data_IF_070804483129
#
_entry.id   IF_070804483129
#
_cell.length_a   1.000
_cell.length_b   1.000
_cell.length_c   1.000
_cell.angle_alpha   90.00
_cell.angle_beta   90.00
_cell.angle_gamma   90.00
#
_symmetry.space_group_name_H-M   'P 1'
#
loop_
_entity.id
_entity.type
_entity.pdbx_description
1 polymer ?
#
# COMPACT_ATOMS: atom_id res chain seq x y z
N UNK A 1 28.31 23.93 41.03
CA UNK A 1 28.34 23.82 39.43
C UNK A 1 27.04 23.03 39.16
N UNK A 2 27.13 21.76 39.46
CA UNK A 2 26.14 20.93 39.00
C UNK A 2 24.64 21.45 39.26
N UNK A 3 23.88 22.32 39.91
CA UNK A 3 22.64 22.44 40.03
C UNK A 3 22.54 23.53 38.51
N UNK A 4 23.69 24.12 37.82
CA UNK A 4 23.77 25.17 36.72
C UNK A 4 23.31 24.25 35.64
N UNK A 5 24.44 23.18 35.61
CA UNK A 5 24.67 21.52 34.20
C UNK A 5 23.64 21.44 34.57
N UNK A 6 22.49 21.15 35.38
CA UNK A 6 21.10 20.51 35.13
C UNK A 6 20.23 21.48 34.82
N UNK A 7 20.61 23.09 34.76
CA UNK A 7 19.43 23.63 34.63
C UNK A 7 19.50 23.75 33.08
N UNK A 8 20.92 24.21 32.48
CA UNK A 8 20.79 23.92 31.06
C UNK A 8 20.25 22.83 30.41
N UNK A 9 20.76 21.55 31.13
CA UNK A 9 20.37 20.20 30.31
C UNK A 9 19.34 20.08 30.30
N UNK A 10 18.33 20.84 31.65
CA UNK A 10 16.88 21.13 31.41
C UNK A 10 16.24 21.85 30.26
N UNK A 11 17.01 23.33 29.88
CA UNK A 11 16.71 24.10 28.66
C UNK A 11 17.04 23.25 27.85
N UNK A 12 17.99 22.66 27.60
CA UNK A 12 18.10 21.64 26.00
C UNK A 12 17.20 20.72 25.90
N UNK A 13 16.79 20.40 26.87
CA UNK A 13 16.01 19.02 26.77
C UNK A 13 14.14 20.12 26.58
N UNK A 14 14.10 20.75 27.10
CA UNK A 14 12.63 21.29 26.66
C UNK A 14 12.65 22.12 25.16
N UNK A 15 13.86 22.73 24.71
CA UNK A 15 13.73 22.95 23.36
C UNK A 15 13.47 22.06 22.15
N UNK A 16 14.49 20.88 22.80
CA UNK A 16 14.42 19.19 21.83
C UNK A 16 12.92 18.55 21.94
N UNK A 17 12.34 18.84 23.47
CA UNK A 17 10.69 18.38 22.99
C UNK A 17 9.86 19.37 22.10
N UNK A 18 9.63 20.65 22.51
CA UNK A 18 9.27 21.67 21.40
C UNK A 18 8.89 20.91 19.87
N UNK A 19 10.50 21.02 19.61
CA UNK A 19 11.03 20.57 18.11
C UNK A 19 10.19 19.34 17.77
N UNK A 20 10.73 18.24 18.67
CA UNK A 20 10.12 17.29 18.75
C UNK A 20 8.52 16.54 18.51
N UNK A 21 8.04 18.16 19.09
CA UNK A 21 6.30 17.92 18.90
C UNK A 21 5.92 18.67 17.91
N UNK A 22 6.75 19.71 17.34
CA UNK A 22 6.46 19.82 16.13
C UNK A 22 6.29 19.06 15.22
N UNK A 23 7.73 18.24 14.77
CA UNK A 23 7.70 17.17 13.76
C UNK A 23 6.85 16.56 13.95
N UNK A 24 6.53 16.13 15.25
CA UNK A 24 5.23 14.89 14.96
C UNK A 24 4.11 15.31 14.90
N UNK A 25 3.88 16.40 15.14
CA UNK A 25 2.32 17.27 14.50
C UNK A 25 3.03 17.01 12.91
N UNK A 26 3.87 17.34 12.15
CA UNK A 26 4.07 17.09 10.65
C UNK A 26 3.79 16.19 10.26
N UNK A 27 4.12 14.95 11.08
CA UNK A 27 3.59 13.65 10.49
C UNK A 27 2.44 13.19 10.55
N UNK A 28 1.50 13.73 11.54
CA UNK A 28 0.00 13.73 11.23
C UNK A 28 -0.82 14.13 9.74
N UNK A 29 -1.82 13.16 9.83
CA UNK A 29 -2.21 13.31 8.15
C UNK A 29 -3.80 12.43 8.58
N UNK A 30 -4.83 12.79 8.08
CA UNK A 30 -6.34 12.30 7.83
C UNK A 30 -6.53 12.02 6.47
N UNK A 31 -7.44 10.73 6.54
CA UNK A 31 -7.43 10.58 4.93
C UNK A 31 -8.77 9.47 5.42
N UNK A 32 -9.48 10.22 3.56
CA UNK A 32 -10.84 10.07 3.97
C UNK A 32 -10.61 8.86 2.85
N UNK A 33 -11.54 7.34 3.11
CA UNK A 33 -11.75 6.22 2.55
C UNK A 33 -12.97 6.13 2.21
N UNK A 34 -13.28 5.50 1.18
CA UNK A 34 -14.73 4.72 0.55
C UNK A 34 -14.47 3.72 -0.29
N UNK A 35 -14.75 2.56 0.71
CA UNK A 35 -14.53 1.04 0.17
C UNK A 35 -16.12 1.03 -0.69
N UNK A 36 -15.38 0.70 -2.11
CA UNK A 36 -16.51 0.42 -3.12
C UNK A 36 -16.45 -0.94 -2.98
N UNK A 37 -15.60 -2.18 -3.72
CA UNK A 37 -15.65 -3.70 -3.64
C UNK A 37 -16.51 -4.00 -4.47
N UNK A 38 -16.15 -3.43 -6.00
CA UNK A 38 -17.02 -3.60 -6.57
C UNK A 38 -16.39 -4.43 -8.20
N UNK A 39 -16.85 -5.54 -8.42
CA UNK A 39 -16.69 -6.30 -9.65
C UNK A 39 -16.64 -6.30 -11.02
N UNK A 40 -16.41 -6.00 -11.73
CA UNK A 40 -16.74 -5.63 -13.67
C UNK A 40 -16.63 -6.74 -14.55
N UNK A 41 -17.01 -7.45 -15.00
CA UNK A 41 -16.46 -8.14 -16.09
C UNK A 41 -16.83 -7.37 -17.49
N UNK A 42 -15.76 -7.26 -18.02
CA UNK A 42 -15.39 -6.62 -19.27
C UNK A 42 -14.32 -7.37 -20.43
N UNK A 43 -15.19 -8.25 -21.34
CA UNK A 43 -14.12 -8.82 -22.29
C UNK A 43 -13.66 -10.31 -21.48
N UNK A 44 -12.34 -10.61 -21.71
CA UNK A 44 -11.83 -11.68 -20.71
C UNK A 44 -11.11 -10.89 -19.67
N UNK A 45 -11.44 -9.60 -18.96
CA UNK A 45 -10.85 -9.48 -17.93
C UNK A 45 -12.00 -9.00 -16.16
N UNK A 46 -11.42 -9.53 -15.21
CA UNK A 46 -11.82 -8.77 -14.39
C UNK A 46 -11.48 -7.20 -14.06
N UNK A 47 -12.03 -6.43 -13.73
CA UNK A 47 -12.00 -5.16 -13.43
C UNK A 47 -12.92 -5.10 -11.70
N UNK A 48 -11.72 -5.13 -11.04
CA UNK A 48 -12.31 -4.72 -9.50
C UNK A 48 -12.30 -3.22 -8.84
N UNK A 49 -12.77 -2.39 -8.34
CA UNK A 49 -13.02 -1.14 -8.60
C UNK A 49 -12.81 -1.34 -6.80
N UNK A 50 -11.74 -1.06 -5.99
CA UNK A 50 -11.56 -1.28 -4.75
C UNK A 50 -11.96 0.13 -3.63
N UNK A 51 -11.49 1.13 -4.06
CA UNK A 51 -11.55 2.16 -3.14
C UNK A 51 -11.55 3.63 -3.64
N UNK A 52 -12.15 4.66 -3.20
CA UNK A 52 -11.61 5.99 -3.30
C UNK A 52 -11.12 6.44 -2.32
N UNK A 53 -10.32 8.13 -2.68
CA UNK A 53 -9.12 8.09 -1.36
C UNK A 53 -8.94 9.32 -1.54
N UNK A 54 -9.45 10.64 -0.44
CA UNK A 54 -9.32 11.86 -0.85
C UNK A 54 -8.33 12.29 0.25
N UNK A 55 -7.49 12.89 0.18
CA UNK A 55 -6.22 13.64 1.10
C UNK A 55 -6.39 15.24 0.63
N UNK A 56 -6.31 15.93 1.70
CA UNK A 56 -5.38 17.62 1.46
C UNK A 56 -3.86 17.55 1.84
N UNK A 57 -3.43 16.34 1.88
CA UNK A 57 -1.99 16.41 1.92
C UNK A 57 -1.15 15.82 0.85
N UNK A 58 -0.20 16.61 -0.15
CA UNK A 58 0.79 15.60 -1.04
C UNK A 58 2.02 15.00 -0.15
N UNK A 59 2.25 13.90 -0.73
CA UNK A 59 3.50 13.32 -0.10
C UNK A 59 4.77 14.03 -0.65
N UNK A 60 5.50 14.99 0.37
CA UNK A 60 6.70 14.79 -0.06
C UNK A 60 7.69 14.15 0.20
N UNK A 61 8.16 13.18 -0.99
CA UNK A 61 9.54 12.47 -1.26
C UNK A 61 10.65 13.20 -0.91
N UNK A 62 10.92 12.70 0.89
CA UNK A 62 12.39 12.99 1.25
C UNK A 62 13.51 12.16 0.48
N UNK A 63 13.89 12.97 -0.26
CA UNK A 63 15.69 12.21 -0.72
C UNK A 63 16.71 12.41 0.45
N UNK A 64 17.06 11.75 1.01
CA UNK A 64 17.99 11.63 1.51
C UNK A 64 19.33 12.69 1.57
N UNK A 65 19.96 13.94 1.99
CA UNK A 65 20.87 14.57 1.22
C UNK A 65 22.07 13.59 1.34
N UNK A 66 23.11 14.50 0.71
CA UNK A 66 24.38 13.25 0.23
C UNK A 66 25.24 13.31 1.38
N UNK A 67 25.08 14.01 2.36
CA UNK A 67 25.57 14.09 4.03
C UNK A 67 25.21 12.25 5.11
N UNK A 68 23.69 11.96 4.10
CA UNK A 68 23.11 10.49 4.98
C UNK A 68 24.08 9.80 4.08
N UNK A 69 23.98 9.59 2.96
CA UNK A 69 24.66 8.65 2.41
C UNK A 69 26.04 8.76 2.80
N UNK A 70 26.99 9.56 3.32
CA UNK A 70 28.35 9.68 3.60
C UNK A 70 28.66 9.13 4.85
N UNK A 71 27.40 9.38 5.96
CA UNK A 71 27.66 9.09 7.56
C UNK A 71 26.78 7.52 7.54
N UNK A 72 25.61 7.14 7.04
CA UNK A 72 25.22 5.81 7.22
C UNK A 72 26.05 4.42 7.20
N UNK A 73 27.07 4.46 5.78
CA UNK A 73 28.14 3.68 6.06
C UNK A 73 29.04 3.58 6.58
N UNK A 74 29.16 4.87 7.44
CA UNK A 74 30.57 4.79 8.20
C UNK A 74 29.59 4.42 9.86
N UNK A 75 28.60 4.38 10.20
CA UNK A 75 27.80 4.10 11.70
C UNK A 75 28.19 2.33 11.67
N UNK A 76 28.24 1.55 12.94
CA UNK A 76 27.48 0.23 12.84
C UNK A 76 26.37 -0.12 12.43
N UNK A 77 26.36 -1.26 11.89
CA UNK A 77 24.81 -1.28 11.74
C UNK A 77 23.70 -1.49 11.87
N UNK A 78 23.72 -1.71 13.33
CA UNK A 78 22.44 -1.56 14.82
C UNK A 78 22.17 -0.17 14.38
N UNK A 79 23.33 0.76 14.55
CA UNK A 79 22.89 2.46 14.42
C UNK A 79 22.67 3.23 13.64
N UNK A 80 22.71 2.55 11.98
CA UNK A 80 22.56 2.62 10.72
C UNK A 80 20.60 2.88 10.04
N UNK A 81 19.76 1.58 10.45
CA UNK A 81 18.45 2.03 10.77
C UNK A 81 18.00 2.86 11.47
N UNK A 82 18.42 2.85 13.18
CA UNK A 82 18.00 4.01 14.00
C UNK A 82 17.80 5.55 13.44
N UNK A 83 19.23 5.56 12.71
CA UNK A 83 19.51 6.74 12.15
C UNK A 83 19.05 7.77 11.20
N UNK A 84 18.66 6.52 10.55
CA UNK A 84 17.79 6.53 9.58
C UNK A 84 16.53 7.13 9.73
N UNK A 85 15.93 6.04 10.37
CA UNK A 85 14.05 6.53 11.11
C UNK A 85 14.25 7.93 11.99
N UNK A 86 15.72 8.36 12.64
CA UNK A 86 15.35 9.88 13.59
C UNK A 86 15.51 10.75 12.38
N UNK A 87 16.76 10.37 11.45
CA UNK A 87 16.64 11.94 10.48
C UNK A 87 15.61 11.99 9.47
N UNK A 88 14.64 10.79 9.19
CA UNK A 88 12.92 10.99 8.76
C UNK A 88 12.49 11.84 9.39
N UNK A 89 12.26 11.15 11.07
CA UNK A 89 11.38 11.78 12.03
C UNK A 89 11.74 13.26 11.48
N UNK A 90 12.55 13.97 11.53
CA UNK A 90 12.59 15.80 11.76
C UNK A 90 12.61 16.28 10.63
N UNK A 91 12.04 15.44 9.41
CA UNK A 91 11.77 15.93 8.07
C UNK A 91 10.55 16.15 8.28
N UNK A 92 9.87 17.34 7.03
CA UNK A 92 8.06 17.52 6.67
C UNK A 92 7.94 16.46 5.62
N UNK A 93 7.26 15.40 5.90
CA UNK A 93 7.01 14.22 5.29
C UNK A 93 5.95 15.11 4.26
N UNK A 94 5.07 15.52 4.44
CA UNK A 94 4.22 16.13 3.72
C UNK A 94 3.54 17.41 3.68
N UNK A 95 3.05 18.02 2.37
CA UNK A 95 2.94 19.03 2.47
C UNK A 95 1.51 19.59 2.10
N UNK A 96 0.58 20.78 2.67
CA UNK A 96 -0.39 21.16 2.44
C UNK A 96 -0.53 21.54 1.33
N UNK A 97 -1.87 21.44 0.20
CA UNK A 97 -2.17 21.85 -1.13
C UNK A 97 -1.97 23.31 -1.23
N UNK A 98 -1.14 24.11 -2.01
CA UNK A 98 -0.99 25.55 -2.21
C UNK A 98 -2.47 25.99 -2.25
N UNK A 99 -3.17 25.56 -3.16
CA UNK A 99 -4.34 25.95 -3.91
C UNK A 99 -5.88 25.77 -2.59
N UNK A 100 -5.54 25.32 -1.28
CA UNK A 100 -6.80 24.89 -0.72
C UNK A 100 -6.82 25.68 0.52
N UNK A 101 -6.81 26.58 0.51
CA UNK A 101 -6.61 28.10 1.68
C UNK A 101 -8.35 27.85 2.06
N UNK A 102 -8.89 27.18 1.82
CA UNK A 102 -10.82 27.23 2.22
C UNK A 102 -11.19 25.45 2.66
N UNK A 103 -9.69 25.11 2.50
CA UNK A 103 -10.06 23.52 2.57
C UNK A 103 -10.89 23.02 2.32
N UNK A 104 -11.72 23.36 0.86
CA UNK A 104 -12.62 23.12 -0.08
C UNK A 104 -12.08 21.69 -0.59
N UNK A 105 -11.08 21.85 -1.43
CA UNK A 105 -10.22 20.77 -2.61
C UNK A 105 -9.31 19.74 -1.80
N UNK A 106 -9.27 18.74 -2.40
CA UNK A 106 -8.31 17.73 -1.84
C UNK A 106 -7.72 16.55 -3.19
N UNK A 107 -7.65 16.24 -3.07
CA UNK A 107 -6.21 15.11 -4.02
C UNK A 107 -7.56 13.49 -4.06
N UNK A 108 -8.07 13.64 -4.87
CA UNK A 108 -8.72 12.59 -4.85
C UNK A 108 -7.93 11.17 -5.75
N UNK A 109 -7.88 9.79 -4.91
CA UNK A 109 -7.39 8.92 -6.14
C UNK A 109 -8.45 7.51 -6.40
N UNK A 110 -8.98 7.21 -7.08
CA UNK A 110 -9.56 5.73 -7.31
C UNK A 110 -8.68 4.78 -7.23
N UNK A 111 -8.83 4.03 -6.58
CA UNK A 111 -7.76 2.41 -6.91
C UNK A 111 -8.42 1.53 -7.64
N UNK A 112 -8.21 0.52 -8.11
CA UNK A 112 -8.22 -0.41 -8.99
C UNK A 112 -7.47 -1.10 -9.33
N UNK A 113 -7.82 -2.93 -9.43
CA UNK A 113 -7.33 -4.32 -9.64
C UNK A 113 -7.88 -4.24 -11.00
N UNK A 114 -7.06 -4.85 -11.67
CA UNK A 114 -7.27 -5.28 -13.17
C UNK A 114 -7.12 -7.16 -13.15
N UNK A 115 -7.57 -7.86 -13.23
CA UNK A 115 -7.12 -9.62 -13.49
C UNK A 115 -7.53 -9.93 -15.10
N UNK A 116 -6.61 -10.46 -15.66
CA UNK A 116 -6.66 -10.99 -17.06
C UNK A 116 -5.38 -12.54 -17.32
N UNK A 117 -6.19 -13.16 -17.74
CA UNK A 117 -5.76 -14.66 -18.11
C UNK A 117 -4.88 -14.47 -19.55
N UNK A 118 -3.52 -14.34 -18.96
CA UNK A 118 -2.65 -14.20 -20.17
C UNK A 118 -2.36 -12.74 -20.96
N UNK A 119 -1.66 -11.96 -20.21
CA UNK A 119 -1.61 -10.78 -20.05
C UNK A 119 -0.73 -10.50 -21.15
N UNK A 120 -1.66 -9.35 -22.35
CA UNK A 120 -0.76 -8.05 -22.66
C UNK A 120 -0.53 -6.96 -21.92
N UNK A 121 0.41 -6.48 -22.20
CA UNK A 121 0.59 -5.16 -20.75
C UNK A 121 0.17 -3.94 -21.61
N UNK A 122 -0.29 -4.18 -23.11
CA UNK A 122 -0.86 -2.67 -23.66
C UNK A 122 -2.23 -3.17 -23.40
N UNK A 123 -2.61 -4.04 -23.37
CA UNK A 123 -4.36 -4.52 -23.12
C UNK A 123 -5.11 -4.05 -21.93
N UNK A 124 -3.85 -3.88 -20.96
CA UNK A 124 -4.29 -3.56 -19.61
C UNK A 124 -4.29 -1.85 -19.44
N UNK A 125 -3.20 -1.34 -20.39
CA UNK A 125 -2.93 -0.01 -20.08
C UNK A 125 -3.85 0.22 -21.09
N UNK A 126 -4.49 -0.05 -22.34
CA UNK A 126 -6.36 0.77 -22.59
C UNK A 126 -7.15 0.34 -21.80
N UNK A 127 -7.32 -0.84 -21.19
CA UNK A 127 -8.52 -0.70 -20.02
C UNK A 127 -8.43 0.23 -18.88
N UNK A 128 -7.37 0.30 -18.44
CA UNK A 128 -6.87 1.55 -17.26
C UNK A 128 -7.62 3.01 -18.17
N UNK A 129 -7.16 3.43 -19.18
CA UNK A 129 -7.64 4.64 -19.74
C UNK A 129 -9.56 4.26 -20.51
N UNK A 130 -10.31 3.38 -20.20
CA UNK A 130 -11.84 3.35 -20.71
C UNK A 130 -12.46 3.51 -19.42
N UNK A 131 -11.52 3.71 -17.55
CA UNK A 131 -12.09 4.11 -16.68
C UNK A 131 -12.20 5.72 -16.31
N UNK A 132 -12.92 5.83 -16.20
CA UNK A 132 -13.38 8.07 -15.88
C UNK A 132 -14.37 7.80 -14.58
N UNK A 133 -13.98 9.15 -14.19
CA UNK A 133 -15.18 9.25 -12.92
C UNK A 133 -15.86 10.74 -13.42
N UNK A 134 -17.01 10.49 -12.81
CA UNK A 134 -18.03 11.61 -13.56
C UNK A 134 -18.72 11.86 -12.10
N UNK A 135 -18.86 13.40 -11.88
CA UNK A 135 -20.01 14.17 -10.65
C UNK A 135 -21.16 13.53 -11.08
N UNK A 136 -22.31 13.51 -10.30
CA UNK A 136 -23.61 13.43 -10.08
C UNK A 136 -24.44 14.18 -11.32
N UNK A 137 -23.80 15.23 -12.06
CA UNK A 137 -24.19 16.29 -13.08
C UNK A 137 -23.92 15.91 -14.15
N UNK A 138 -23.21 14.82 -14.19
CA UNK A 138 -22.87 13.97 -15.72
C UNK A 138 -21.35 14.79 -16.08
N UNK A 139 -20.87 15.67 -15.49
CA UNK A 139 -19.29 16.10 -15.53
C UNK A 139 -18.41 15.14 -15.57
N UNK A 140 -17.20 15.24 -16.30
CA UNK A 140 -16.21 14.39 -16.04
C UNK A 140 -15.23 15.10 -15.05
N UNK A 141 -14.81 14.04 -14.08
CA UNK A 141 -13.75 14.52 -13.07
C UNK A 141 -12.42 14.48 -13.79
N UNK A 142 -11.36 15.78 -14.10
CA UNK A 142 -9.82 15.61 -14.51
C UNK A 142 -9.13 14.27 -13.96
N UNK A 143 -8.59 13.38 -14.49
CA UNK A 143 -7.43 12.91 -14.57
C UNK A 143 -5.94 13.28 -14.54
N UNK A 144 -5.29 13.98 -13.20
CA UNK A 144 -4.17 14.78 -13.28
C UNK A 144 -3.30 13.82 -13.37
N UNK A 145 -3.34 12.71 -12.97
CA UNK A 145 -2.08 11.94 -12.83
C UNK A 145 -2.82 10.24 -12.62
N UNK A 146 -2.04 9.50 -13.63
CA UNK A 146 -2.67 7.60 -13.29
C UNK A 146 -1.10 7.27 -13.08
N UNK A 147 -1.47 5.82 -12.95
CA UNK A 147 -0.07 5.12 -12.83
C UNK A 147 -0.43 3.88 -12.68
N UNK A 148 0.01 2.86 -13.33
CA UNK A 148 -0.12 1.47 -13.33
C UNK A 148 0.82 0.68 -12.54
N UNK A 149 1.00 -0.47 -11.89
CA UNK A 149 1.94 -1.34 -11.85
C UNK A 149 1.61 -2.80 -11.97
N UNK A 150 2.06 -3.49 -13.10
CA UNK A 150 1.91 -4.83 -13.83
C UNK A 150 2.53 -5.91 -12.90
N UNK A 151 2.08 -7.19 -12.73
CA UNK A 151 2.76 -7.91 -11.99
C UNK A 151 1.95 -9.22 -12.87
N UNK A 152 2.67 -10.21 -13.21
CA UNK A 152 2.11 -11.67 -14.12
C UNK A 152 0.62 -11.57 -15.20
N UNK A 153 -0.45 -11.86 -13.98
CA UNK A 153 -1.92 -11.74 -14.25
C UNK A 153 -2.36 -10.77 -13.77
N UNK A 154 -2.07 -9.83 -13.05
CA UNK A 154 -2.92 -8.70 -12.34
C UNK A 154 -2.00 -7.30 -12.48
N UNK A 155 -2.93 -6.20 -12.35
CA UNK A 155 -2.10 -5.25 -12.55
C UNK A 155 -2.74 -3.77 -11.47
N UNK A 156 -2.54 -3.22 -11.18
CA UNK A 156 -2.98 -2.39 -9.87
C UNK A 156 -2.89 -1.14 -10.68
N UNK A 157 -4.18 -0.43 -11.04
CA UNK A 157 -3.70 1.15 -10.77
C UNK A 157 -4.40 2.28 -10.54
N UNK A 158 -4.06 3.34 -10.19
CA UNK A 158 -4.80 4.54 -10.36
C UNK A 158 -4.74 5.73 -10.99
N UNK A 159 -5.94 6.22 -10.68
CA UNK A 159 -6.13 7.42 -11.37
C UNK A 159 -6.56 9.06 -10.24
N UNK A 160 -5.94 9.71 -10.39
CA UNK A 160 -6.23 11.23 -9.49
C UNK A 160 -6.67 11.96 -9.81
N UNK A 161 -7.45 12.88 -9.75
CA UNK A 161 -7.44 14.88 -9.43
C UNK A 161 -7.18 15.41 -8.12
N UNK A 162 -6.32 15.70 -8.64
CA UNK A 162 -5.51 16.65 -7.64
C UNK A 162 -6.29 17.88 -6.89
N UNK A 163 -7.44 18.42 -7.69
CA UNK A 163 -8.36 19.39 -7.48
C UNK A 163 -9.91 18.99 -7.18
N UNK A 164 -10.05 17.88 -6.51
CA UNK A 164 -11.06 17.19 -5.93
C UNK A 164 -11.96 17.99 -5.07
N UNK A 165 -13.12 18.85 -5.66
CA UNK A 165 -14.01 19.62 -5.06
C UNK A 165 -14.47 18.48 -3.89
N UNK A 166 -14.74 18.96 -2.35
CA UNK A 166 -14.96 17.77 -1.43
C UNK A 166 -16.62 17.90 -0.95
N UNK A 167 -17.25 19.09 -1.31
CA UNK A 167 -18.26 19.12 -1.27
C UNK A 167 -19.29 18.00 -2.38
N UNK A 168 -18.79 17.32 -3.05
CA UNK A 168 -19.24 15.98 -3.79
C UNK A 168 -19.64 15.26 -2.95
N UNK A 169 -20.79 14.93 -3.40
CA UNK A 169 -21.67 13.74 -2.15
C UNK A 169 -21.14 12.15 -2.83
N UNK A 170 -21.62 12.52 -4.45
CA UNK A 170 -21.68 11.39 -5.31
C UNK A 170 -20.98 11.43 -6.13
N UNK A 171 -20.76 10.39 -6.74
CA UNK A 171 -19.79 9.97 -8.40
C UNK A 171 -20.24 8.41 -8.72
N UNK A 172 -19.99 8.88 -10.38
CA UNK A 172 -20.12 7.18 -10.87
C UNK A 172 -18.80 6.85 -11.30
N UNK A 173 -18.10 5.96 -11.03
CA UNK A 173 -17.33 5.38 -12.16
C UNK A 173 -18.01 4.64 -13.32
N UNK A 174 -17.63 5.12 -14.53
CA UNK A 174 -17.82 4.68 -15.57
C UNK A 174 -16.76 3.99 -16.28
N UNK A 175 -17.46 3.16 -16.97
CA UNK A 175 -16.51 1.96 -17.99
C UNK A 175 -16.93 2.23 -19.78
N UNK A 176 -16.32 2.66 -20.03
CA UNK A 176 -16.22 3.06 -21.94
C UNK A 176 -15.78 1.66 -22.64
N UNK A 177 -16.49 1.75 -23.62
CA UNK A 177 -15.64 1.20 -24.77
C UNK A 177 -15.00 1.84 -26.15
N UNK A 178 -14.36 1.00 -27.34
CA UNK A 178 -13.58 1.83 -27.77
C UNK A 178 -14.44 3.14 -28.41
N UNK A 179 -15.56 2.87 -28.63
CA UNK A 179 -16.28 4.52 -29.30
C UNK A 179 -16.57 4.84 -28.59
N UNK A 180 -16.31 5.41 -27.02
CA UNK A 180 -16.87 6.35 -26.16
C UNK A 180 -17.71 5.64 -25.61
N UNK A 181 -18.65 4.87 -25.83
CA UNK A 181 -20.15 4.78 -25.08
C UNK A 181 -20.17 3.63 -23.71
N UNK A 182 -20.92 4.61 -22.89
CA UNK A 182 -20.81 3.99 -21.38
C UNK A 182 -21.31 2.65 -21.45
N UNK A 183 -20.30 1.59 -20.91
CA UNK A 183 -20.47 0.13 -20.66
C UNK A 183 -21.06 0.15 -19.75
N UNK A 184 -20.62 0.25 -18.63
CA UNK A 184 -20.95 0.17 -17.45
C UNK A 184 -21.14 1.36 -16.49
N UNK A 185 -21.61 1.54 -15.34
CA UNK A 185 -21.79 3.00 -14.42
C UNK A 185 -22.37 2.04 -13.21
N UNK A 186 -21.05 2.40 -11.95
CA UNK A 186 -21.60 2.47 -10.84
C UNK A 186 -21.38 3.83 -10.44
N UNK A 187 -22.63 3.90 -9.78
CA UNK A 187 -22.89 4.75 -8.49
C UNK A 187 -22.37 4.64 -7.02
N UNK A 188 -21.77 5.85 -7.02
CA UNK A 188 -20.67 5.75 -5.66
C UNK A 188 -21.29 6.82 -5.05
N UNK A 189 -21.82 6.62 -3.85
CA UNK A 189 -22.73 7.77 -2.35
C UNK A 189 -20.85 7.62 -1.08
N UNK A 190 -20.34 9.06 -1.64
CA UNK A 190 -19.40 8.81 -1.05
C UNK A 190 -19.30 8.72 0.74
N UNK A 191 -19.34 7.73 1.30
CA UNK A 191 -19.73 7.68 2.66
C UNK A 191 -17.79 7.83 3.10
N UNK A 192 -17.55 8.71 4.19
CA UNK A 192 -16.25 8.50 3.82
C UNK A 192 -15.62 7.98 5.59
N UNK A 193 -15.12 7.34 5.70
CA UNK A 193 -14.13 6.52 6.68
C UNK A 193 -12.96 7.59 7.05
N UNK A 194 -12.73 7.90 8.06
CA UNK A 194 -11.49 9.05 8.47
C UNK A 194 -10.41 7.92 9.06
N UNK A 195 -9.76 7.55 8.66
CA UNK A 195 -8.52 7.05 8.82
C UNK A 195 -6.82 8.04 8.89
N UNK A 196 -6.54 8.44 10.80
CA UNK A 196 -5.68 8.75 11.27
C UNK A 196 -4.21 8.31 11.27
N UNK A 197 -3.44 8.43 10.42
CA UNK A 197 -1.86 8.35 10.67
C UNK A 197 -1.03 9.55 11.33
N UNK A 198 -0.19 8.41 11.55
CA UNK A 198 1.24 9.43 12.35
C UNK A 198 2.74 9.07 11.94
N UNK A 199 3.77 9.23 12.62
CA UNK A 199 5.27 9.01 12.32
C UNK A 199 4.95 6.86 13.36
N UNK A 200 4.48 7.03 14.19
CA UNK A 200 4.32 5.22 14.73
C UNK A 200 3.06 4.87 13.75
N UNK A 201 2.02 5.16 13.72
CA UNK A 201 1.18 4.60 12.87
C UNK A 201 1.55 5.27 11.40
N UNK A 202 2.04 4.39 10.46
CA UNK A 202 2.42 5.33 9.45
C UNK A 202 1.41 5.12 8.02
N UNK A 203 1.14 5.71 7.00
CA UNK A 203 0.75 6.06 5.83
C UNK A 203 0.55 4.65 5.19
N UNK A 204 0.37 3.58 4.77
CA UNK A 204 1.39 3.15 3.99
C UNK A 204 1.93 3.52 2.88
N UNK A 205 2.18 2.62 1.77
CA UNK A 205 2.81 3.08 0.16
C UNK A 205 1.53 2.95 -0.55
N UNK A 206 0.93 4.62 -1.06
CA UNK A 206 0.02 4.44 -1.71
C UNK A 206 -0.55 4.06 -2.64
N UNK A 207 0.47 4.00 -4.19
CA UNK A 207 0.79 3.63 -5.67
C UNK A 207 -0.44 2.51 -5.63
N UNK A 208 -0.02 1.66 -4.38
CA UNK A 208 -0.67 0.23 -4.85
C UNK A 208 -0.77 -0.58 -3.33
N UNK A 209 -1.41 0.08 -2.49
CA UNK A 209 -1.93 -0.09 -0.84
C UNK A 209 -2.47 -1.29 -0.82
N UNK A 210 -3.27 -2.06 -1.87
CA UNK A 210 -3.93 -2.84 -1.97
C UNK A 210 -3.33 -3.72 -2.88
N UNK A 211 -1.93 -4.21 -2.54
CA UNK A 211 -0.92 -5.28 -3.14
C UNK A 211 -0.65 -5.78 -1.92
N UNK A 212 -0.95 -7.88 -2.26
CA UNK A 212 -1.10 -8.68 -1.55
C UNK A 212 0.51 -9.03 -1.44
N UNK A 213 1.63 -8.49 -1.89
CA UNK A 213 3.31 -8.56 -1.81
C UNK A 213 3.86 -7.55 -0.82
N UNK A 214 2.73 -6.99 -0.56
CA UNK A 214 3.13 -6.26 0.90
C UNK A 214 2.91 -6.46 1.98
N UNK A 215 1.80 -8.06 2.16
CA UNK A 215 1.22 -9.22 3.51
C UNK A 215 2.54 -9.53 3.27
N UNK A 216 3.16 -9.90 2.24
CA UNK A 216 4.15 -11.67 2.09
C UNK A 216 5.42 -10.94 2.80
N UNK A 217 5.49 -9.38 2.18
CA UNK A 217 6.99 -8.98 2.19
C UNK A 217 6.98 -9.03 3.65
N UNK A 218 6.05 -8.22 4.63
CA UNK A 218 5.92 -8.38 5.70
C UNK A 218 6.21 -9.11 6.49
N UNK A 219 5.30 -10.66 6.16
CA UNK A 219 5.88 -11.89 6.80
C UNK A 219 6.83 -12.01 6.96
N UNK A 220 8.10 -11.71 5.51
CA UNK A 220 8.94 -12.68 5.43
C UNK A 220 10.02 -11.28 6.75
N UNK A 221 10.01 -10.49 6.48
CA UNK A 221 10.98 -9.36 6.97
C UNK A 221 10.69 -9.58 8.75
N UNK A 222 8.93 -9.86 9.41
CA UNK A 222 8.90 -10.32 11.16
C UNK A 222 9.53 -11.60 11.11
N UNK A 223 9.11 -12.45 9.80
CA UNK A 223 9.62 -13.89 10.36
C UNK A 223 11.64 -13.85 9.97
N UNK A 224 11.94 -13.44 9.86
CA UNK A 224 13.65 -13.19 9.49
C UNK A 224 14.19 -12.66 11.32
N UNK A 225 13.35 -11.90 11.36
CA UNK A 225 13.53 -10.94 12.69
C UNK A 225 12.78 -11.62 13.73
N UNK A 226 12.37 -12.85 13.86
CA UNK A 226 11.96 -13.21 15.03
C UNK A 226 10.66 -12.41 15.64
N UNK A 227 10.16 -11.91 14.88
CA UNK A 227 9.26 -10.87 15.25
C UNK A 227 7.28 -11.51 15.05
N UNK A 228 6.55 -11.07 16.44
CA UNK A 228 5.01 -11.54 15.72
C UNK A 228 4.73 -10.96 14.81
N UNK A 229 3.92 -12.30 13.84
CA UNK A 229 3.22 -12.18 12.51
C UNK A 229 1.76 -12.35 12.44
N UNK A 230 0.88 -12.98 13.65
CA UNK A 230 -0.06 -13.45 13.23
C UNK A 230 -0.86 -12.54 13.46
N UNK A 231 -1.02 -11.42 13.41
CA UNK A 231 -1.70 -10.13 13.33
C UNK A 231 -1.43 -10.10 11.22
N UNK A 232 -0.95 -10.89 10.63
CA UNK A 232 -1.27 -11.05 8.83
C UNK A 232 -1.89 -11.69 8.79
N UNK A 233 -2.29 -12.75 9.49
CA UNK A 233 -3.42 -14.18 9.23
C UNK A 233 -5.00 -13.70 9.48
N UNK A 234 -5.59 -14.17 8.94
CA UNK A 234 -7.27 -13.98 9.24
C UNK A 234 -7.68 -14.72 9.90
N UNK A 235 -8.57 -14.12 11.44
CA UNK A 235 -8.87 -14.82 12.17
C UNK A 235 -9.93 -15.93 12.29
N UNK A 236 -10.25 -15.53 11.25
CA UNK A 236 -11.85 -16.65 11.45
C UNK A 236 -11.59 -17.95 10.85
N UNK A 237 -11.57 -18.47 12.44
CA UNK A 237 -12.01 -20.14 12.18
C UNK A 237 -11.07 -20.91 11.54
N UNK A 238 -9.75 -20.44 11.46
CA UNK A 238 -8.54 -21.50 10.90
C UNK A 238 -7.55 -21.91 12.18
N UNK A 239 -6.95 -23.08 12.04
CA UNK A 239 -5.62 -23.31 12.95
C UNK A 239 -4.48 -22.87 11.59
N UNK A 240 -3.78 -21.75 12.05
CA UNK A 240 -2.97 -21.11 11.61
C UNK A 240 -2.15 -22.53 11.22
N UNK A 241 -1.59 -23.02 10.66
CA UNK A 241 -0.77 -24.56 10.91
C UNK A 241 1.18 -23.60 10.63
N UNK A 242 1.30 -23.44 12.12
CA UNK A 242 2.51 -22.82 12.19
C UNK A 242 3.44 -23.55 12.06
N UNK A 243 2.87 -25.17 11.85
CA UNK A 243 4.81 -25.91 11.38
C UNK A 243 4.72 -25.92 10.19
N UNK A 244 3.90 -25.13 9.27
CA UNK A 244 4.34 -24.89 7.94
C UNK A 244 5.97 -23.91 7.37
N UNK A 245 5.64 -22.85 8.77
CA UNK A 245 6.59 -22.04 9.13
C UNK A 245 8.04 -22.35 10.19
N UNK A 246 8.27 -23.52 9.82
CA UNK A 246 8.93 -24.04 11.28
C UNK A 246 10.40 -24.35 10.23
N UNK A 247 10.67 -23.86 9.15
CA UNK A 247 12.15 -24.37 8.68
C UNK A 247 13.31 -23.56 8.83
N UNK A 248 14.37 -23.46 8.45
CA UNK A 248 15.44 -22.78 8.42
C UNK A 248 15.77 -22.20 7.20
N UNK A 249 14.91 -22.61 6.05
CA UNK A 249 15.11 -21.48 5.18
C UNK A 249 14.91 -20.12 5.03
N UNK A 250 14.06 -19.60 5.62
CA UNK A 250 14.21 -18.17 6.56
C UNK A 250 15.39 -17.43 6.08
N UNK A 251 16.78 -18.19 6.69
CA UNK A 251 18.09 -17.63 6.22
C UNK A 251 18.48 -17.27 4.88
N UNK A 252 17.56 -18.13 4.32
CA UNK A 252 17.82 -17.91 2.46
C UNK A 252 17.59 -16.61 1.86
N UNK A 253 17.97 -16.44 0.47
CA UNK A 253 17.57 -15.36 -0.23
C UNK A 253 16.06 -15.77 -0.68
N UNK A 254 14.71 -14.78 -0.51
CA UNK A 254 13.58 -15.43 -0.77
C UNK A 254 13.11 -14.42 -1.67
N UNK A 255 12.72 -15.07 -2.86
CA UNK A 255 12.42 -14.11 -4.14
C UNK A 255 10.37 -14.43 -3.96
N UNK A 256 9.78 -13.41 -4.23
CA UNK A 256 8.28 -13.88 -3.91
C UNK A 256 8.45 -13.33 -5.65
N UNK A 257 8.12 -14.28 -6.87
CA UNK A 257 8.23 -13.65 -7.61
C UNK A 257 7.16 -13.26 -8.54
N UNK A 258 5.62 -13.69 -8.10
CA UNK A 258 4.58 -13.25 -8.38
C UNK A 258 3.37 -13.38 -7.37
N UNK A 259 2.32 -12.75 -7.79
CA UNK A 259 1.03 -12.67 -7.34
C UNK A 259 0.17 -13.25 -8.22
N UNK A 260 -0.86 -14.36 -7.71
CA UNK A 260 -1.58 -14.53 -9.02
C UNK A 260 -2.99 -14.93 -8.42
N UNK A 261 -3.61 -13.95 -9.36
CA UNK A 261 -5.72 -14.17 -9.08
C UNK A 261 -5.62 -15.66 -9.12
N UNK A 262 -6.59 -17.06 -8.63
CA UNK A 262 -6.90 -17.77 -8.64
C UNK A 262 -8.39 -17.80 -8.21
N UNK A 263 -9.08 -16.94 -8.11
CA UNK A 263 -11.05 -16.88 -7.95
C UNK A 263 -11.20 -17.82 -6.57
N UNK A 264 -11.44 -19.06 -6.85
CA UNK A 264 -11.97 -19.54 -5.04
C UNK A 264 -10.81 -20.60 -4.68
N UNK A 265 -10.38 -20.77 -3.65
CA UNK A 265 -9.91 -21.79 -2.88
C UNK A 265 -10.13 -22.03 -1.45
N UNK A 266 -10.67 -23.65 -1.59
CA UNK A 266 -11.17 -23.85 -0.62
C UNK A 266 -12.30 -23.27 -0.20
N UNK A 267 -12.94 -22.63 0.49
CA UNK A 267 -14.70 -22.29 1.04
C UNK A 267 -14.03 -20.36 0.87
N UNK A 268 -13.42 -19.95 0.52
CA UNK A 268 -12.32 -18.46 0.12
C UNK A 268 -12.91 -18.28 -1.06
N UNK A 269 -13.63 -16.89 -1.53
CA UNK A 269 -13.81 -16.39 -2.31
C UNK A 269 -12.50 -15.64 -2.82
N UNK A 270 -12.52 -14.82 -3.78
CA UNK A 270 -11.39 -13.83 -4.64
C UNK A 270 -9.97 -14.10 -3.59
N UNK A 271 -9.20 -15.37 -3.78
CA UNK A 271 -8.22 -15.66 -3.36
C UNK A 271 -7.34 -14.80 -4.14
N UNK A 272 -6.10 -14.56 -3.75
CA UNK A 272 -4.70 -14.67 -4.01
C UNK A 272 -3.92 -15.53 -3.54
N UNK A 273 -2.40 -15.96 -4.90
CA UNK A 273 -1.87 -16.88 -4.70
C UNK A 273 -0.16 -16.21 -4.67
N UNK A 274 0.62 -16.16 -3.82
CA UNK A 274 2.17 -15.67 -3.78
C UNK A 274 3.21 -17.21 -3.72
N UNK A 275 3.60 -17.22 -4.99
CA UNK A 275 5.27 -18.00 -4.63
C UNK A 275 6.14 -18.07 -4.01
N UNK A 276 6.81 -18.34 -2.77
CA UNK A 276 7.85 -17.73 -2.23
C UNK A 276 9.08 -18.99 -2.87
N UNK A 277 9.91 -18.17 -3.23
CA UNK A 277 11.10 -19.20 -3.48
C UNK A 277 12.19 -18.74 -2.91
N UNK A 278 12.94 -20.13 -2.53
CA UNK A 278 13.91 -20.23 -1.64
C UNK A 278 15.32 -20.54 -2.02
N UNK A 279 16.55 -19.62 -2.17
CA UNK A 279 17.43 -20.01 -2.60
C UNK A 279 18.71 -19.51 -1.75
N UNK A 280 19.80 -20.76 -2.20
CA UNK A 280 20.54 -20.33 -1.47
C UNK A 280 21.74 -20.63 -2.62
N UNK A 281 22.86 -19.50 -2.50
CA UNK A 281 23.89 -19.58 -3.73
C UNK A 281 23.58 -19.34 -5.09
N UNK A 282 22.09 -18.84 -5.04
CA UNK A 282 21.40 -19.11 -6.35
C UNK A 282 20.81 -20.03 -6.84
N UNK A 283 21.02 -21.03 -6.62
CA UNK A 283 20.23 -22.55 -6.37
C UNK A 283 18.84 -22.43 -5.98
N UNK A 284 17.65 -22.70 -6.60
CA UNK A 284 16.45 -22.96 -6.07
C UNK A 284 16.48 -23.96 -5.18
N UNK A 285 16.28 -23.84 -3.90
CA UNK A 285 16.42 -25.18 -3.15
C UNK A 285 14.97 -25.79 -2.56
N UNK A 286 13.92 -24.86 -2.71
CA UNK A 286 12.40 -25.33 -2.00
C UNK A 286 11.51 -23.91 -2.48
N UNK A 287 10.62 -23.97 -2.27
CA UNK A 287 8.90 -23.35 -2.83
C UNK A 287 7.71 -23.51 -1.63
N UNK A 288 7.15 -22.41 -1.56
CA UNK A 288 6.07 -22.16 -0.72
C UNK A 288 5.08 -21.43 -1.30
N UNK A 289 3.69 -21.58 -0.83
CA UNK A 289 2.49 -20.92 -1.45
C UNK A 289 2.14 -20.59 -0.19
N UNK A 290 1.76 -19.29 -0.43
CA UNK A 290 1.01 -18.23 0.61
C UNK A 290 -0.47 -17.70 -0.21
N UNK A 291 -1.37 -18.01 0.16
CA UNK A 291 -2.73 -17.86 -0.14
C UNK A 291 -3.82 -16.23 1.00
N UNK A 292 -3.80 -15.61 -0.24
CA UNK A 292 -4.01 -14.34 0.76
C UNK A 292 -5.54 -13.97 -0.05
N UNK A 293 -6.30 -13.17 1.12
CA UNK A 293 -7.82 -12.46 0.82
C UNK A 293 -7.57 -11.09 0.74
N UNK A 294 -8.28 -10.24 -0.12
CA UNK A 294 -8.50 -8.63 0.77
C UNK A 294 -9.75 -8.56 1.53
N UNK A 295 -9.44 -8.04 2.58
CA UNK A 295 -10.26 -7.83 3.45
C UNK A 295 -10.62 -6.29 3.76
N UNK A 296 -10.49 -5.65 2.52
CA UNK A 296 -10.89 -4.21 2.02
C UNK A 296 -10.18 -3.29 2.79
N UNK A 297 -9.34 -3.39 4.13
CA UNK A 297 -8.16 -2.91 4.57
C UNK A 297 -7.01 -3.37 3.89
N UNK A 298 -6.50 -4.27 3.92
CA UNK A 298 -5.66 -4.88 3.96
C UNK A 298 -5.50 -6.33 3.77
N UNK A 299 -4.34 -7.07 2.95
CA UNK A 299 -4.58 -8.76 2.67
C UNK A 299 -4.21 -9.06 3.80
N UNK A 300 -5.11 -10.32 3.91
CA UNK A 300 -4.72 -11.07 4.95
C UNK A 300 -4.61 -12.83 4.68
N UNK A 301 -3.13 -13.35 5.21
CA UNK A 301 -3.33 -14.45 4.92
C UNK A 301 -4.44 -15.57 5.79
N UNK A 302 -4.67 -16.53 4.49
CA UNK A 302 -5.90 -17.10 4.69
C UNK A 302 -4.67 -18.88 4.99
N UNK A 303 -3.68 -19.08 4.10
CA UNK A 303 -2.96 -19.85 4.42
C UNK A 303 -1.66 -20.51 4.11
N UNK A 304 -0.77 -20.96 4.53
CA UNK A 304 0.61 -21.43 3.94
C UNK A 304 0.87 -22.37 3.85
N UNK A 305 1.51 -23.15 2.59
CA UNK A 305 1.80 -24.55 2.29
C UNK A 305 2.40 -24.89 2.88
N UNK A 306 2.74 -26.17 3.20
CA UNK A 306 3.76 -26.88 4.01
C UNK A 306 5.17 -26.66 2.36
N UNK A 307 6.16 -26.57 2.98
CA UNK A 307 7.93 -26.33 2.54
C UNK A 307 8.00 -27.18 1.25
N UNK A 308 7.95 -27.15 0.32
CA UNK A 308 8.60 -28.03 -1.21
C UNK A 308 9.49 -28.04 -1.53
N UNK A 309 10.45 -29.19 -0.82
CA UNK A 309 12.13 -29.08 -1.63
C UNK A 309 11.92 -29.46 -2.84
N UNK A 310 12.84 -28.98 -3.74
CA UNK A 310 13.02 -28.90 -4.76
C UNK A 310 14.14 -29.73 -5.07
N UNK A 311 14.08 -30.98 -5.47
CA UNK A 311 15.44 -31.66 -5.74
C UNK A 311 15.74 -31.80 -7.42
N UNK A 312 17.09 -31.51 -7.54
CA UNK A 312 17.63 -31.45 -8.85
C UNK A 312 17.82 -32.47 -9.34
#
# INVERSE_FOLDING_TARGET
MKKRWFQVLLVIVSIWLVITIYFYNQHKISINRCVIDKHIAYENTIIKIDELVVTDHEKNYVMFDSWHFKVVPRLPGFLQKPFLLTSSFYRKPYKELEYNEDHKFGIMSLKATIFEKNLDPEYLHNINEKIHLMDDQGNYLPTTENGTDNEDYISFFYKKNKRFDKSIENINIVLKDDKDNIVTTIPVNLKWQIENYNYFNRMPNWNFYLDPRNTVRELIIRKKSDEDYLDLFQEQGQKIDSENLNHDYWQDTIHSESINYIGNYKEWENVYLSELEFKKDNVLESKQKTYLIDTGKTFKIIEISPLQVVYE
#
